data_IF_327968422878
#
_entry.id   IF_327968422878
#
_cell.length_a   1.000
_cell.length_b   1.000
_cell.length_c   1.000
_cell.angle_alpha   90.00
_cell.angle_beta   90.00
_cell.angle_gamma   90.00
#
_symmetry.space_group_name_H-M   'P 1'
#
loop_
_entity.id
_entity.type
_entity.pdbx_description
1 polymer ?
#
# COMPACT_ATOMS: atom_id res chain seq x y z
N UNK A 1 16.55 -32.15 -20.37
CA UNK A 1 15.28 -32.20 -19.59
C UNK A 1 14.48 -31.38 -18.69
N UNK A 2 14.03 -30.65 -19.12
CA UNK A 2 13.65 -29.86 -17.92
C UNK A 2 11.90 -30.13 -17.77
N UNK A 3 12.27 -30.88 -16.28
CA UNK A 3 10.49 -31.47 -16.16
C UNK A 3 9.77 -30.89 -15.97
N UNK A 4 8.34 -31.50 -17.21
CA UNK A 4 7.01 -30.78 -16.76
C UNK A 4 6.58 -30.84 -15.10
N UNK A 5 6.27 -29.27 -14.72
CA UNK A 5 5.89 -29.57 -13.40
C UNK A 5 4.13 -29.75 -13.48
N UNK A 6 3.59 -30.69 -13.34
CA UNK A 6 2.10 -31.26 -13.09
C UNK A 6 1.45 -30.50 -12.24
N UNK A 7 0.70 -30.19 -12.23
CA UNK A 7 -0.36 -29.39 -10.91
C UNK A 7 -1.61 -29.75 -10.93
N UNK A 8 -1.94 -30.43 -9.82
CA UNK A 8 -3.51 -31.56 -10.09
C UNK A 8 -3.86 -30.86 -8.43
N UNK A 9 -5.16 -30.31 -8.43
CA UNK A 9 -5.89 -30.37 -7.22
C UNK A 9 -6.71 -31.69 -6.82
N UNK A 10 -6.35 -31.63 -5.99
CA UNK A 10 -7.15 -33.09 -5.32
C UNK A 10 -8.02 -32.57 -3.95
N UNK A 11 -9.05 -33.22 -3.90
CA UNK A 11 -9.34 -32.72 -2.17
C UNK A 11 -8.82 -34.12 -1.40
N UNK A 12 -9.31 -33.54 -0.25
CA UNK A 12 -8.84 -34.30 0.85
C UNK A 12 -9.13 -35.65 0.99
N UNK A 13 -10.19 -36.00 0.25
CA UNK A 13 -10.31 -37.79 0.22
C UNK A 13 -9.38 -38.26 -0.84
N UNK A 14 -9.35 -37.11 -2.27
CA UNK A 14 -8.41 -38.11 -3.07
C UNK A 14 -7.17 -38.14 -2.67
N UNK A 15 -6.98 -37.11 -1.53
CA UNK A 15 -4.89 -36.92 -1.30
C UNK A 15 -4.92 -38.47 -0.35
N UNK A 16 -5.61 -38.94 0.19
CA UNK A 16 -5.07 -39.79 1.14
C UNK A 16 -4.42 -40.93 0.17
N UNK A 17 -4.47 -41.37 -0.49
CA UNK A 17 -3.78 -42.37 -1.21
C UNK A 17 -2.83 -42.04 -2.34
N UNK A 18 -2.65 -40.50 -2.33
CA UNK A 18 -1.39 -40.10 -3.16
C UNK A 18 0.40 -40.37 -2.35
N UNK A 19 0.40 -41.01 -3.64
CA UNK A 19 1.90 -41.29 -3.67
C UNK A 19 3.00 -40.03 -4.14
N UNK A 20 3.64 -39.67 -2.71
CA UNK A 20 4.30 -38.65 -2.90
C UNK A 20 5.91 -38.97 -3.61
N UNK A 21 6.47 -38.78 -4.46
CA UNK A 21 7.85 -38.85 -4.85
C UNK A 21 8.78 -37.52 -4.58
N UNK A 22 10.25 -38.29 -4.09
CA UNK A 22 11.40 -37.04 -3.93
C UNK A 22 11.30 -35.62 -4.88
N UNK A 23 11.43 -34.96 -4.21
CA UNK A 23 10.88 -33.37 -4.73
C UNK A 23 9.36 -32.78 -5.08
N UNK A 24 8.45 -33.45 -4.78
CA UNK A 24 7.37 -33.40 -4.73
C UNK A 24 6.89 -32.22 -3.41
N UNK A 25 6.17 -31.30 -3.84
CA UNK A 25 5.61 -30.68 -3.20
C UNK A 25 4.05 -30.46 -2.90
N UNK A 26 3.63 -30.40 -1.42
CA UNK A 26 2.37 -30.44 -1.28
C UNK A 26 1.36 -29.18 -0.40
N UNK A 27 1.27 -28.26 -1.57
CA UNK A 27 -0.02 -27.27 -0.56
C UNK A 27 -0.94 -27.35 0.22
N UNK A 28 -1.47 -27.14 0.90
CA UNK A 28 -3.31 -27.68 1.58
C UNK A 28 -3.62 -26.42 1.94
N UNK A 29 -5.06 -25.89 1.06
CA UNK A 29 -5.80 -25.00 0.94
C UNK A 29 -6.80 -25.20 1.63
N UNK A 30 -7.14 -24.08 3.01
CA UNK A 30 -8.60 -24.32 2.68
C UNK A 30 -9.58 -23.71 1.92
N UNK A 31 -10.69 -24.42 1.11
CA UNK A 31 -11.37 -24.61 0.24
C UNK A 31 -12.07 -22.87 0.28
N UNK A 32 -12.27 -22.27 0.97
CA UNK A 32 -12.59 -20.82 0.76
C UNK A 32 -11.41 -19.89 0.68
N UNK A 33 -10.28 -19.70 0.21
CA UNK A 33 -9.46 -18.77 0.42
C UNK A 33 -8.55 -18.58 -0.52
N UNK A 34 -8.89 -19.43 -1.88
CA UNK A 34 -8.07 -18.61 -2.80
C UNK A 34 -8.59 -18.88 -4.32
N UNK A 35 -9.29 -18.24 -4.67
CA UNK A 35 -9.28 -17.79 -5.65
C UNK A 35 -8.25 -17.57 -6.91
N UNK A 36 -7.52 -18.56 -7.34
CA UNK A 36 -6.10 -18.29 -8.13
C UNK A 36 -7.14 -18.19 -9.87
N UNK A 37 -7.17 -16.62 -9.95
CA UNK A 37 -7.42 -16.12 -11.37
C UNK A 37 -6.65 -17.23 -12.44
N UNK A 38 -7.35 -18.13 -12.94
CA UNK A 38 -6.68 -18.81 -13.94
C UNK A 38 -5.42 -18.23 -15.31
N UNK A 39 -6.30 -17.09 -15.40
CA UNK A 39 -4.68 -15.70 -16.04
C UNK A 39 -3.62 -15.35 -15.14
N UNK A 40 -3.48 -15.42 -14.00
CA UNK A 40 -2.54 -14.46 -13.03
C UNK A 40 -2.52 -15.65 -11.83
N UNK A 41 -1.30 -16.20 -12.36
CA UNK A 41 -0.68 -17.10 -11.16
C UNK A 41 -0.33 -16.13 -10.25
N UNK A 42 -0.11 -14.95 -9.79
CA UNK A 42 0.15 -13.97 -8.46
C UNK A 42 -0.99 -13.86 -7.31
N UNK A 43 -0.21 -14.82 -6.53
CA UNK A 43 -1.57 -14.42 -5.28
C UNK A 43 -1.91 -13.30 -5.26
N UNK A 44 -2.87 -12.36 -5.25
CA UNK A 44 -2.72 -11.54 -3.77
C UNK A 44 -2.19 -11.02 -2.69
N UNK A 45 -1.64 -10.60 -2.06
CA UNK A 45 -0.72 -10.27 -0.94
C UNK A 45 -1.03 -8.88 -0.23
N UNK A 46 -1.42 -9.28 0.84
CA UNK A 46 -1.35 -8.02 1.68
C UNK A 46 -0.44 -7.63 3.18
N UNK A 47 0.26 -7.04 3.41
CA UNK A 47 1.68 -7.40 4.36
C UNK A 47 0.89 -6.20 5.72
N UNK A 48 0.90 -6.64 6.85
CA UNK A 48 1.29 -6.13 8.14
C UNK A 48 2.64 -5.90 8.62
N UNK A 49 2.99 -5.05 9.26
CA UNK A 49 4.00 -4.62 9.78
C UNK A 49 4.24 -3.92 11.38
N UNK A 50 5.47 -3.83 12.27
CA UNK A 50 5.56 -3.21 13.45
C UNK A 50 5.09 -3.92 14.30
N UNK A 51 3.53 -3.14 15.12
CA UNK A 51 3.79 -4.50 16.75
C UNK A 51 2.49 -5.09 16.58
N UNK A 52 2.12 -5.81 15.91
CA UNK A 52 1.25 -7.07 15.69
C UNK A 52 2.17 -8.26 16.05
N UNK A 53 1.47 -9.55 16.66
CA UNK A 53 2.13 -10.93 17.14
C UNK A 53 2.81 -11.35 16.23
N UNK A 54 1.89 -11.00 14.88
CA UNK A 54 2.95 -12.41 14.03
C UNK A 54 2.89 -10.94 12.66
N UNK A 55 4.07 -9.91 12.28
CA UNK A 55 4.08 -9.27 10.87
C UNK A 55 4.48 -10.27 10.32
N UNK A 56 4.26 -9.61 8.82
CA UNK A 56 4.67 -10.49 7.80
C UNK A 56 3.04 -10.26 6.77
N UNK A 57 2.90 -11.11 5.44
CA UNK A 57 2.52 -11.02 4.61
C UNK A 57 1.30 -12.11 4.23
N UNK A 58 -0.05 -11.58 3.89
CA UNK A 58 -0.86 -12.66 4.43
C UNK A 58 -1.21 -13.21 2.54
N UNK A 59 -1.88 -13.87 2.31
CA UNK A 59 -2.39 -14.41 1.25
C UNK A 59 -4.16 -13.41 1.36
N UNK A 60 -4.39 -12.72 0.31
CA UNK A 60 -6.11 -12.10 0.12
C UNK A 60 -6.70 -12.74 -0.39
N UNK A 61 -7.87 -12.91 0.80
CA UNK A 61 -9.06 -13.26 0.27
C UNK A 61 -9.82 -12.19 -0.34
N UNK A 62 -10.70 -12.60 -1.55
CA UNK A 62 -11.66 -11.12 -1.76
C UNK A 62 -12.38 -10.60 -0.68
N UNK A 63 -12.87 -9.67 -0.52
CA UNK A 63 -13.86 -9.30 0.64
C UNK A 63 -13.52 -9.36 1.82
N UNK A 64 -12.01 -9.71 2.12
CA UNK A 64 -11.52 -9.48 3.61
C UNK A 64 -11.20 -7.80 3.81
N UNK A 65 -11.10 -7.62 5.27
CA UNK A 65 -11.00 -6.58 5.49
C UNK A 65 -10.31 -6.27 6.70
N UNK A 66 -9.87 -5.07 6.87
CA UNK A 66 -8.52 -4.44 7.67
C UNK A 66 -8.56 -5.06 9.00
N UNK A 67 -10.39 -5.38 9.89
CA UNK A 67 -9.95 -6.51 11.11
C UNK A 67 -9.40 -7.78 10.66
N UNK A 68 -9.62 -7.93 9.92
CA UNK A 68 -9.97 -9.58 9.36
C UNK A 68 -8.20 -9.78 9.46
N UNK A 69 -7.48 -9.00 8.75
CA UNK A 69 -5.60 -8.78 8.43
C UNK A 69 -5.09 -8.65 9.70
N UNK A 70 -5.64 -7.71 10.91
CA UNK A 70 -4.87 -7.69 12.15
C UNK A 70 -5.43 -9.09 12.77
N UNK A 71 -6.73 -9.81 12.94
CA UNK A 71 -6.77 -10.62 13.38
C UNK A 71 -6.11 -11.76 13.50
N UNK A 72 -5.90 -11.84 12.09
CA UNK A 72 -4.72 -13.20 11.03
C UNK A 72 -3.75 -12.85 12.00
N UNK A 73 -2.80 -11.71 12.16
CA UNK A 73 -2.09 -11.45 12.59
C UNK A 73 -1.49 -11.86 14.27
N UNK A 74 -2.42 -11.98 14.55
CA UNK A 74 -2.81 -12.37 16.03
C UNK A 74 -3.16 -11.72 16.79
N UNK A 75 -3.45 -10.41 16.83
CA UNK A 75 -3.96 -8.68 17.52
C UNK A 75 -2.63 -8.23 17.52
N UNK A 76 -2.83 -7.14 17.86
CA UNK A 76 -1.64 -5.96 18.83
C UNK A 76 -1.17 -6.66 19.71
N UNK A 77 0.54 -6.07 19.97
CA UNK A 77 1.14 -6.42 21.17
C UNK A 77 1.05 -5.40 22.07
N UNK A 78 1.32 -5.50 22.92
CA UNK A 78 1.08 -4.44 24.06
C UNK A 78 2.21 -3.14 23.71
N UNK A 79 2.78 -2.86 22.62
CA UNK A 79 3.86 -1.71 22.44
C UNK A 79 3.07 -1.16 21.38
N UNK A 80 2.00 -1.47 20.70
CA UNK A 80 1.15 -1.23 19.16
C UNK A 80 0.78 0.51 20.18
N UNK A 81 1.20 1.02 18.84
CA UNK A 81 0.28 2.44 18.69
C UNK A 81 -0.90 2.69 18.15
N UNK A 82 -1.46 2.04 18.06
CA UNK A 82 -3.23 1.86 17.17
C UNK A 82 -3.68 3.42 16.58
N UNK A 83 -3.47 4.26 16.94
CA UNK A 83 -3.75 5.58 17.31
C UNK A 83 -2.83 6.55 15.61
N UNK A 84 -1.65 6.00 15.79
CA UNK A 84 -0.87 6.09 14.63
C UNK A 84 -0.53 5.05 13.47
N UNK A 85 -1.25 4.13 13.59
CA UNK A 85 -1.29 3.04 12.36
C UNK A 85 -1.68 3.76 11.06
N UNK A 86 -0.90 3.73 10.04
CA UNK A 86 -0.37 3.59 8.59
C UNK A 86 -1.11 3.03 7.77
N UNK A 87 -2.16 2.97 6.92
CA UNK A 87 -2.65 2.31 5.91
C UNK A 87 -2.01 3.08 4.49
N UNK A 88 -1.38 1.87 3.22
CA UNK A 88 -0.78 2.50 2.65
C UNK A 88 -1.45 1.76 1.22
N UNK A 89 -1.92 2.11 0.47
CA UNK A 89 -2.31 1.23 -0.85
C UNK A 89 -1.91 2.00 -2.23
N UNK A 90 -1.01 0.98 -2.60
CA UNK A 90 -0.66 1.63 -4.19
C UNK A 90 -1.75 2.16 -5.25
N UNK A 91 -2.54 1.39 -5.07
CA UNK A 91 -3.67 2.11 -6.69
C UNK A 91 -3.63 3.99 -6.36
N UNK A 92 -3.26 4.26 -4.31
CA UNK A 92 -4.28 5.91 -4.25
C UNK A 92 -2.21 6.28 -4.55
N UNK A 93 -1.31 5.56 -4.61
CA UNK A 93 -0.01 5.89 -4.84
C UNK A 93 0.08 6.66 -6.14
N UNK A 94 -0.35 5.56 -6.74
CA UNK A 94 -0.69 5.82 -8.39
C UNK A 94 -1.06 6.70 -8.86
N UNK A 95 -2.36 6.97 -8.52
CA UNK A 95 -3.08 8.01 -8.50
C UNK A 95 -2.84 9.12 -8.27
N UNK A 96 -2.47 9.47 -7.15
CA UNK A 96 -1.55 10.63 -6.49
C UNK A 96 -0.20 10.83 -7.16
N UNK A 97 0.15 9.91 -7.98
CA UNK A 97 1.38 10.37 -9.00
C UNK A 97 1.00 10.72 -10.10
N UNK A 98 -0.08 10.06 -10.75
CA UNK A 98 -1.10 10.54 -11.88
C UNK A 98 -1.27 12.14 -11.81
N UNK A 99 -2.07 12.86 -10.88
CA UNK A 99 -2.10 14.06 -10.56
C UNK A 99 -1.39 14.53 -10.43
N UNK A 100 -0.47 14.05 -9.77
CA UNK A 100 0.92 15.68 -9.57
C UNK A 100 1.66 15.91 -11.41
N UNK A 101 1.86 14.78 -11.79
CA UNK A 101 2.45 14.47 -13.09
C UNK A 101 1.51 15.52 -14.02
N UNK A 102 0.19 15.38 -13.78
CA UNK A 102 -0.62 16.21 -14.75
C UNK A 102 -0.65 17.43 -14.31
N UNK A 103 -0.56 18.12 -13.05
CA UNK A 103 -0.44 18.97 -12.43
C UNK A 103 0.81 19.77 -12.84
N UNK A 104 2.05 19.21 -13.20
CA UNK A 104 3.21 19.38 -13.46
C UNK A 104 3.34 19.70 -15.01
N UNK A 105 2.27 19.39 -15.72
CA UNK A 105 2.16 19.23 -17.12
C UNK A 105 1.49 20.25 -17.30
N UNK A 106 0.65 20.92 -16.88
CA UNK A 106 -0.47 22.24 -16.99
C UNK A 106 0.75 23.16 -16.32
N UNK A 107 1.32 23.11 -15.49
CA UNK A 107 2.35 24.32 -15.36
C UNK A 107 3.19 24.66 -16.10
N UNK A 108 4.07 24.05 -16.50
CA UNK A 108 4.58 23.89 -18.21
C UNK A 108 4.03 24.23 -19.38
N UNK A 109 2.76 23.83 -19.78
CA UNK A 109 2.33 24.58 -20.65
C UNK A 109 1.89 25.78 -20.57
N UNK A 110 1.41 26.39 -18.81
CA UNK A 110 0.95 27.64 -18.77
C UNK A 110 2.13 28.53 -18.96
N UNK A 111 3.20 28.14 -18.52
CA UNK A 111 4.78 28.43 -18.49
C UNK A 111 5.13 29.04 -19.79
N UNK A 112 5.17 28.05 -20.42
CA UNK A 112 5.37 27.78 -22.43
C UNK A 112 4.75 29.01 -22.83
N UNK A 113 3.24 29.07 -22.48
CA UNK A 113 2.11 29.80 -23.12
C UNK A 113 2.59 31.19 -22.71
N UNK A 114 3.03 31.50 -21.52
CA UNK A 114 3.57 32.70 -20.57
C UNK A 114 4.63 33.38 -21.25
N UNK A 115 5.71 32.38 -21.58
CA UNK A 115 7.23 32.43 -22.45
C UNK A 115 6.47 33.46 -23.80
N UNK A 116 5.58 32.87 -24.40
CA UNK A 116 5.29 32.81 -25.95
C UNK A 116 4.26 34.48 -25.99
N UNK A 117 3.92 34.39 -25.35
CA UNK A 117 2.86 35.79 -25.21
C UNK A 117 3.50 36.79 -24.73
N UNK A 118 5.24 36.71 -24.55
CA UNK A 118 5.27 37.62 -24.08
C UNK A 118 5.21 38.81 -22.81
N UNK A 119 4.38 37.78 -21.93
CA UNK A 119 4.16 38.49 -20.67
C UNK A 119 5.04 38.76 -19.44
N UNK A 120 5.84 37.56 -19.53
CA UNK A 120 6.64 37.65 -18.81
C UNK A 120 8.24 39.21 -18.82
N UNK A 121 8.05 39.69 -19.56
CA UNK A 121 9.02 40.54 -20.70
C UNK A 121 8.75 41.51 -19.48
N UNK A 122 8.15 41.91 -18.99
CA UNK A 122 7.86 43.62 -18.13
C UNK A 122 8.64 43.35 -16.50
N UNK A 123 8.71 41.82 -16.44
CA UNK A 123 9.01 41.42 -14.77
C UNK A 123 10.32 41.68 -14.56
N UNK A 124 11.18 42.81 -14.11
CA UNK A 124 12.40 42.82 -14.05
C UNK A 124 13.39 41.61 -13.74
N UNK A 125 12.44 40.08 -12.81
CA UNK A 125 13.02 39.23 -12.22
C UNK A 125 12.33 38.00 -13.19
N UNK A 126 12.24 38.35 -14.47
CA UNK A 126 11.80 36.77 -14.82
C UNK A 126 12.53 35.46 -15.06
N UNK A 127 13.92 35.62 -14.85
CA UNK A 127 14.54 34.31 -15.12
C UNK A 127 14.43 33.84 -13.57
N UNK A 128 14.81 34.52 -12.54
CA UNK A 128 14.63 33.63 -11.14
C UNK A 128 12.77 33.29 -10.84
N UNK A 129 11.77 33.84 -11.40
CA UNK A 129 10.25 33.57 -11.07
C UNK A 129 10.25 32.33 -12.32
N UNK A 130 11.11 32.38 -13.89
CA UNK A 130 11.16 31.04 -14.28
C UNK A 130 12.35 29.65 -13.74
N UNK A 131 12.93 30.03 -13.40
CA UNK A 131 13.72 28.98 -12.36
C UNK A 131 13.32 28.25 -11.31
N UNK A 132 12.63 29.30 -10.29
CA UNK A 132 11.60 28.71 -9.29
C UNK A 132 10.43 27.81 -10.10
N UNK A 133 9.59 28.43 -10.85
CA UNK A 133 8.65 27.67 -11.67
C UNK A 133 8.79 25.85 -11.94
N UNK A 134 10.24 25.98 -13.09
CA UNK A 134 10.99 24.77 -13.16
C UNK A 134 11.32 24.00 -12.26
N UNK A 135 11.75 23.96 -10.59
CA UNK A 135 12.31 24.03 -10.03
C UNK A 135 10.71 23.18 -9.24
N UNK A 136 9.73 23.58 -9.36
CA UNK A 136 8.73 23.31 -8.58
C UNK A 136 7.88 22.14 -9.56
N UNK A 137 7.97 22.46 -10.72
CA UNK A 137 7.11 21.53 -12.27
C UNK A 137 8.17 19.63 -11.89
N UNK A 138 9.81 19.96 -11.87
CA UNK A 138 10.80 19.10 -11.63
C UNK A 138 10.46 18.34 -9.96
N UNK A 139 10.06 19.39 -9.17
CA UNK A 139 9.62 18.45 -8.00
C UNK A 139 8.21 17.69 -8.07
N UNK A 140 7.28 18.11 -8.61
CA UNK A 140 5.98 17.76 -8.82
C UNK A 140 6.23 16.16 -9.43
N UNK A 141 6.92 16.84 -10.73
CA UNK A 141 7.54 15.16 -11.24
C UNK A 141 8.06 14.23 -10.60
N UNK A 142 8.87 14.52 -9.76
CA UNK A 142 9.73 13.61 -9.14
C UNK A 142 9.19 13.28 -8.08
N UNK A 143 7.79 13.46 -7.52
CA UNK A 143 7.40 13.47 -6.56
C UNK A 143 7.08 11.55 -5.94
N UNK A 144 7.11 11.01 -5.60
CA UNK A 144 6.97 9.58 -4.97
C UNK A 144 5.96 9.40 -4.02
N UNK A 145 4.58 9.90 -3.90
CA UNK A 145 3.35 9.35 -2.76
C UNK A 145 3.34 7.95 -2.26
N UNK A 146 3.27 7.98 -1.36
CA UNK A 146 3.10 6.45 -0.28
C UNK A 146 1.74 6.26 -0.21
N UNK A 147 0.87 6.64 -1.08
CA UNK A 147 -0.53 6.51 -0.52
C UNK A 147 -1.46 5.93 0.67
N UNK A 148 -1.39 6.99 1.20
CA UNK A 148 -1.68 6.84 2.28
C UNK A 148 -2.89 7.11 2.51
N UNK A 149 -3.74 5.82 3.22
CA UNK A 149 -5.39 6.61 3.77
C UNK A 149 -5.43 6.77 4.89
N UNK A 150 -6.78 7.39 5.13
CA UNK A 150 -6.88 7.64 6.48
C UNK A 150 -8.02 6.32 7.18
N UNK A 151 -7.33 6.01 8.52
CA UNK A 151 -7.99 4.61 8.70
C UNK A 151 -7.95 4.28 10.23
N UNK A 152 -8.49 4.11 11.12
CA UNK A 152 -9.14 3.48 12.01
C UNK A 152 -8.61 2.52 12.29
N UNK A 153 -7.55 2.15 13.37
CA UNK A 153 -7.04 0.88 13.50
C UNK A 153 -7.62 -0.01 15.02
N UNK A 154 -8.73 0.73 15.39
CA UNK A 154 -9.31 -0.01 16.71
C UNK A 154 -10.09 -0.85 16.28
N UNK A 155 -10.07 -2.22 17.14
CA UNK A 155 -11.10 -3.01 16.78
C UNK A 155 -12.42 -2.89 16.90
N UNK A 156 -12.33 -2.55 18.36
CA UNK A 156 -13.84 -2.19 19.02
C UNK A 156 -14.80 -0.84 17.80
N UNK A 157 -14.31 0.09 16.87
CA UNK A 157 -14.55 0.34 16.49
C UNK A 157 -15.10 0.26 15.00
N UNK A 158 -13.96 -1.01 14.70
CA UNK A 158 -14.93 -1.33 13.20
C UNK A 158 -15.36 -2.63 13.23
N UNK A 159 -15.46 -3.28 14.62
CA UNK A 159 -16.44 -4.17 15.09
C UNK A 159 -17.50 -3.48 14.95
N UNK A 160 -18.04 -1.92 15.26
CA UNK A 160 -19.45 -1.30 15.12
C UNK A 160 -19.84 -0.68 14.08
N UNK A 161 -18.99 -0.38 13.35
CA UNK A 161 -19.15 0.15 12.02
C UNK A 161 -18.31 -0.65 10.65
N UNK A 162 -19.02 -1.12 10.06
CA UNK A 162 -18.73 -1.87 8.80
C UNK A 162 -18.05 -0.95 7.92
N UNK A 163 -18.50 0.44 7.54
CA UNK A 163 -18.15 1.57 6.97
C UNK A 163 -16.68 2.26 7.53
N UNK A 164 -15.80 1.77 8.46
CA UNK A 164 -14.65 2.02 8.42
C UNK A 164 -13.68 1.06 8.57
N UNK A 165 -14.30 0.08 8.50
CA UNK A 165 -13.74 -1.30 8.07
C UNK A 165 -13.32 -1.77 6.72
N UNK A 166 -12.47 -1.04 6.63
CA UNK A 166 -11.80 -0.62 4.41
C UNK A 166 -11.58 -2.18 4.41
N UNK A 167 -12.11 -2.48 3.38
CA UNK A 167 -12.00 -4.31 2.57
C UNK A 167 -10.38 -3.55 1.66
N UNK A 168 -9.64 -4.56 2.08
CA UNK A 168 -8.00 -5.15 1.24
C UNK A 168 -8.71 -4.84 -0.12
N UNK A 169 -6.83 -4.91 -0.56
CA UNK A 169 -7.06 -4.61 -1.83
C UNK A 169 -5.14 -5.52 -1.67
N UNK A 170 -5.17 -6.26 -3.19
CA UNK A 170 -3.75 -6.69 -3.52
C UNK A 170 -2.81 -5.50 -2.99
N UNK A 171 -1.77 -5.75 -2.57
CA UNK A 171 -0.50 -5.08 -2.39
C UNK A 171 -0.57 -3.75 -1.03
N UNK A 172 -1.91 -3.97 -0.61
CA UNK A 172 -2.53 -3.00 0.96
C UNK A 172 -1.17 -3.06 1.81
N UNK A 173 -0.54 -2.36 2.43
CA UNK A 173 0.43 -2.34 3.21
C UNK A 173 -0.08 -1.71 4.69
N UNK A 174 0.10 -2.37 5.50
CA UNK A 174 -0.39 -1.99 7.28
C UNK A 174 1.04 -1.77 8.25
N UNK A 175 0.98 -0.38 8.50
CA UNK A 175 1.86 -0.64 9.34
C UNK A 175 1.53 0.03 11.23
N UNK A 176 1.97 -0.62 11.97
CA UNK A 176 1.49 -0.36 13.78
C UNK A 176 2.70 0.21 14.18
N UNK A 177 3.15 1.34 14.50
CA UNK A 177 4.41 2.28 14.94
C UNK A 177 4.10 1.34 16.47
N UNK A 178 5.29 1.27 16.91
CA UNK A 178 5.14 1.60 18.41
C UNK A 178 5.28 3.10 18.98
N UNK A 179 4.58 2.36 20.92
CA UNK A 179 4.67 3.57 21.21
C UNK A 179 5.88 3.97 21.55
N UNK A 180 6.13 5.63 21.05
CA UNK A 180 7.33 6.29 21.99
C UNK A 180 7.34 6.82 23.17
N UNK A 181 7.95 6.07 23.67
CA UNK A 181 8.46 6.52 25.38
C UNK A 181 9.21 8.15 25.86
N UNK A 182 9.24 8.63 24.35
CA UNK A 182 9.85 9.63 24.62
C UNK A 182 9.11 11.32 24.23
N UNK A 183 9.34 12.27 25.41
CA UNK A 183 8.59 13.51 24.36
C UNK A 183 9.24 14.59 23.86
N UNK A 184 9.71 14.62 23.12
CA UNK A 184 10.40 15.91 22.46
C UNK A 184 9.74 17.43 22.70
N UNK A 185 10.59 18.18 23.65
CA UNK A 185 10.47 19.77 23.56
C UNK A 185 10.77 20.13 22.89
N UNK A 186 10.05 21.17 22.18
CA UNK A 186 10.67 22.11 20.77
C UNK A 186 10.11 23.31 20.76
N UNK A 187 11.04 24.48 20.80
CA UNK A 187 10.81 25.69 21.28
C UNK A 187 12.15 26.34 22.26
N UNK A 188 11.37 27.48 22.77
CA UNK A 188 12.11 28.32 23.95
C UNK A 188 12.05 28.22 24.88
N UNK A 189 12.49 27.32 26.22
CA UNK A 189 11.99 26.62 27.13
C UNK A 189 12.43 28.20 28.12
N UNK A 190 12.34 28.94 28.95
CA UNK A 190 12.30 29.59 29.81
C UNK A 190 12.24 29.11 31.27
#
# INVERSE_FOLDING_TARGET
>A
SIGDTLREELTISEAKNLILSDGDSVFVHKKNLITLDPNNDQLNMVSIKGEVKNPGSYPLVPGERLSDLITKAGGYNDQAYIEAGIFLRQKVAEKEKEALSATADQLEDGLVSSITTGSLQDMGDASLALDLLGNIIKRLKDAEPVGRIVATFDLNQLAKNDDLDLILLDQDQIVIPKKSSTVSVTGQVL
#
